data_IF_472516928697
#
_entry.id   IF_472516928697
#
_cell.length_a   1.000
_cell.length_b   1.000
_cell.length_c   1.000
_cell.angle_alpha   90.00
_cell.angle_beta   90.00
_cell.angle_gamma   90.00
#
_symmetry.space_group_name_H-M   'P 1'
#
loop_
_entity.id
_entity.type
_entity.pdbx_description
1 polymer ?
#
# COMPACT_ATOMS: atom_id res chain seq x y z
N UNK A 1 5.24 -7.26 50.93
CA UNK A 1 5.89 -6.17 49.71
C UNK A 1 5.36 -7.10 48.36
N UNK A 2 4.33 -6.78 47.48
CA UNK A 2 4.23 -7.22 46.36
C UNK A 2 5.22 -6.64 45.49
N UNK A 3 6.88 -7.16 45.01
CA UNK A 3 7.49 -7.06 43.63
C UNK A 3 6.34 -7.26 42.61
N UNK A 4 6.44 -5.20 41.95
CA UNK A 4 5.77 -5.07 41.02
C UNK A 4 6.52 -6.16 39.61
N UNK A 5 6.20 -7.09 39.22
CA UNK A 5 6.48 -7.57 37.84
C UNK A 5 6.46 -6.84 36.62
N UNK A 6 7.64 -6.78 36.48
CA UNK A 6 7.75 -5.83 35.14
C UNK A 6 6.92 -6.33 33.91
N UNK A 7 7.00 -5.43 33.28
CA UNK A 7 5.86 -6.19 31.83
C UNK A 7 6.85 -7.25 30.88
N UNK A 8 6.04 -8.33 31.04
CA UNK A 8 6.77 -9.76 30.32
C UNK A 8 6.54 -9.39 28.50
N UNK A 9 7.61 -9.61 28.01
CA UNK A 9 7.61 -9.59 26.21
C UNK A 9 7.38 -10.54 25.72
N UNK A 10 6.29 -10.84 25.03
CA UNK A 10 5.26 -11.80 24.45
C UNK A 10 5.96 -12.23 22.94
N UNK A 11 6.15 -10.78 21.97
CA UNK A 11 6.99 -11.04 20.71
C UNK A 11 7.75 -9.68 20.39
N UNK A 12 8.61 -9.87 19.57
CA UNK A 12 9.19 -8.88 18.82
C UNK A 12 9.45 -9.28 17.22
N UNK A 13 8.93 -8.23 16.57
CA UNK A 13 8.75 -8.04 15.21
C UNK A 13 9.50 -7.24 14.53
N UNK A 14 10.22 -7.19 13.23
CA UNK A 14 10.75 -6.37 12.15
C UNK A 14 9.88 -6.51 10.91
N UNK A 15 9.59 -5.24 10.32
CA UNK A 15 8.78 -5.34 9.20
C UNK A 15 9.20 -4.34 8.34
N UNK A 16 10.41 -4.67 7.32
CA UNK A 16 10.64 -4.04 6.53
C UNK A 16 10.26 -4.07 5.35
N UNK A 17 10.19 -2.27 5.17
CA UNK A 17 9.54 -2.04 3.43
C UNK A 17 10.12 -0.84 3.16
N UNK A 18 10.40 -0.45 1.89
CA UNK A 18 10.66 0.72 1.22
C UNK A 18 10.02 2.24 1.72
N UNK A 19 9.21 2.15 1.84
CA UNK A 19 8.43 3.57 2.74
C UNK A 19 8.34 3.37 3.83
N UNK A 20 8.76 1.92 4.62
CA UNK A 20 8.85 2.69 6.37
C UNK A 20 9.22 1.50 6.59
N UNK A 21 10.21 1.07 8.10
CA UNK A 21 10.07 0.18 8.51
C UNK A 21 9.70 -0.06 9.84
N UNK A 22 8.80 -1.47 9.89
CA UNK A 22 8.40 -1.19 11.45
C UNK A 22 8.73 -2.22 12.70
N UNK A 23 9.17 -1.59 13.84
CA UNK A 23 9.84 -2.60 14.67
C UNK A 23 8.41 -2.37 15.66
N UNK A 24 8.14 -3.64 16.19
CA UNK A 24 6.79 -3.98 17.08
C UNK A 24 7.72 -4.66 18.03
N UNK A 25 6.80 -4.29 19.49
CA UNK A 25 6.88 -4.80 20.81
C UNK A 25 6.26 -5.45 21.14
N UNK A 26 5.61 -6.72 21.79
CA UNK A 26 4.72 -7.01 21.67
C UNK A 26 4.51 -7.28 23.61
N UNK A 27 3.86 -6.89 24.44
CA UNK A 27 4.05 -6.90 26.02
C UNK A 27 2.70 -8.04 26.41
N UNK A 28 2.12 -8.14 27.69
CA UNK A 28 0.92 -8.50 28.61
C UNK A 28 0.64 -7.54 28.81
N UNK A 29 1.47 -6.26 29.07
CA UNK A 29 0.72 -4.60 29.91
C UNK A 29 1.06 -3.58 28.88
N UNK A 30 0.53 -2.57 28.70
CA UNK A 30 1.17 -1.39 28.18
C UNK A 30 2.36 -1.14 28.40
N UNK A 31 3.37 -0.78 27.72
CA UNK A 31 4.05 0.02 27.74
C UNK A 31 4.50 1.20 27.89
N UNK A 32 5.60 2.16 28.69
CA UNK A 32 5.67 3.29 28.63
C UNK A 32 6.77 3.80 27.75
N UNK A 33 7.31 4.50 26.71
CA UNK A 33 8.70 4.84 26.04
C UNK A 33 8.34 5.97 25.80
N UNK A 34 9.78 6.45 26.23
CA UNK A 34 10.01 8.26 25.51
C UNK A 34 11.57 7.34 24.59
N UNK A 35 11.45 8.95 23.53
CA UNK A 35 12.50 8.78 22.60
C UNK A 35 13.07 9.99 22.25
N UNK A 36 13.86 9.78 21.65
CA UNK A 36 15.30 10.91 20.98
C UNK A 36 15.78 10.68 19.78
N UNK A 37 15.88 11.42 18.60
CA UNK A 37 16.46 11.70 17.34
C UNK A 37 17.76 12.07 17.57
N UNK A 38 18.71 11.23 16.82
CA UNK A 38 20.12 11.67 16.82
C UNK A 38 20.83 11.67 15.48
N UNK A 39 21.01 12.79 14.91
CA UNK A 39 21.13 13.38 13.35
C UNK A 39 22.27 12.49 12.99
N UNK A 40 23.37 12.79 13.99
CA UNK A 40 25.39 12.37 13.44
C UNK A 40 25.38 11.44 14.36
N UNK A 41 25.79 10.39 13.78
CA UNK A 41 24.83 9.39 12.73
C UNK A 41 23.67 9.33 13.39
N UNK A 42 22.54 9.03 12.21
CA UNK A 42 21.51 9.05 12.80
C UNK A 42 20.95 8.06 13.48
N UNK A 43 20.53 7.46 14.79
CA UNK A 43 20.04 7.02 15.64
C UNK A 43 18.84 7.70 15.87
N UNK A 44 18.06 6.60 16.39
CA UNK A 44 16.84 6.42 17.54
C UNK A 44 16.98 5.73 18.66
N UNK A 45 16.66 6.61 20.06
CA UNK A 45 17.00 5.94 20.94
C UNK A 45 15.93 5.69 21.59
N UNK A 46 15.31 4.89 22.35
CA UNK A 46 14.52 4.77 23.12
C UNK A 46 14.09 4.05 24.47
N UNK A 47 13.96 4.87 25.81
CA UNK A 47 13.88 4.21 26.92
C UNK A 47 12.57 3.86 27.01
N UNK A 48 12.15 2.33 27.67
CA UNK A 48 10.97 1.59 27.57
C UNK A 48 10.89 1.35 29.24
N UNK A 49 9.82 2.16 29.75
CA UNK A 49 9.98 1.87 31.13
C UNK A 49 9.25 0.91 31.83
N UNK A 50 9.73 0.55 32.41
CA UNK A 50 9.38 -1.42 33.26
C UNK A 50 9.34 -2.25 32.98
N UNK A 51 10.46 -2.12 32.29
CA UNK A 51 11.01 -3.58 31.27
C UNK A 51 12.47 -3.86 32.29
N UNK A 52 12.62 -5.22 32.19
CA UNK A 52 14.04 -5.96 32.34
C UNK A 52 14.42 -6.45 31.48
N UNK A 53 15.56 -6.18 30.99
CA UNK A 53 16.13 -6.92 29.46
C UNK A 53 16.24 -8.40 30.05
N UNK A 54 15.42 -8.96 29.03
CA UNK A 54 15.49 -10.64 28.75
C UNK A 54 15.79 -10.92 27.22
N UNK A 55 15.68 -12.57 27.31
CA UNK A 55 16.14 -12.82 26.01
C UNK A 55 15.22 -12.39 24.58
N UNK A 56 14.17 -12.61 25.11
CA UNK A 56 13.06 -12.25 24.22
C UNK A 56 13.07 -10.73 23.41
N UNK A 57 13.54 -9.78 24.45
CA UNK A 57 13.89 -8.31 23.70
C UNK A 57 15.30 -8.41 23.40
N UNK A 58 16.31 -9.45 23.66
CA UNK A 58 17.51 -9.57 22.84
C UNK A 58 17.33 -9.68 21.49
N UNK A 59 16.46 -10.66 21.09
CA UNK A 59 15.98 -11.60 19.75
C UNK A 59 15.61 -10.06 18.49
N UNK A 60 15.31 -8.70 19.29
CA UNK A 60 15.55 -7.87 17.92
C UNK A 60 16.46 -7.75 17.05
N UNK A 61 17.90 -7.86 17.85
CA UNK A 61 19.18 -7.62 17.16
C UNK A 61 18.97 -8.48 16.31
N UNK A 62 18.60 -9.76 16.47
CA UNK A 62 18.67 -10.73 15.47
C UNK A 62 17.96 -10.59 13.71
N UNK A 63 16.36 -10.07 14.43
CA UNK A 63 15.66 -9.60 13.48
C UNK A 63 15.38 -9.27 12.44
N UNK A 64 16.60 -7.98 12.44
CA UNK A 64 17.08 -6.99 11.79
C UNK A 64 18.03 -7.30 10.53
N UNK A 65 17.38 -7.82 9.47
CA UNK A 65 18.28 -8.03 8.08
C UNK A 65 18.94 -6.89 7.77
N UNK A 66 20.11 -7.12 7.30
CA UNK A 66 21.00 -6.35 6.18
C UNK A 66 20.32 -5.88 5.05
N UNK A 67 19.66 -6.22 4.32
CA UNK A 67 19.14 -5.36 3.36
C UNK A 67 17.84 -4.84 3.70
N UNK A 68 17.59 -4.67 5.07
CA UNK A 68 16.68 -3.63 5.47
C UNK A 68 16.53 -2.14 5.03
N UNK A 69 16.52 -1.88 4.27
CA UNK A 69 16.48 -0.28 3.44
C UNK A 69 16.34 0.73 4.66
N UNK A 70 15.67 0.80 5.87
CA UNK A 70 15.61 1.71 6.99
C UNK A 70 16.85 1.81 7.66
N UNK A 71 17.25 0.46 8.50
CA UNK A 71 17.65 0.20 9.67
C UNK A 71 19.13 -0.57 9.21
N UNK A 72 19.68 -0.04 9.90
CA UNK A 72 21.35 -0.31 9.86
C UNK A 72 21.75 -1.11 10.47
N UNK A 73 20.85 -1.43 11.83
CA UNK A 73 20.86 -2.44 13.36
C UNK A 73 20.08 -1.98 14.22
N UNK A 74 19.88 -2.62 15.34
CA UNK A 74 19.22 -2.52 16.86
C UNK A 74 20.67 -3.02 17.31
N UNK A 75 20.33 -2.29 18.53
CA UNK A 75 21.05 -2.57 19.78
C UNK A 75 20.26 -2.52 21.03
N UNK A 76 20.12 -3.37 22.42
CA UNK A 76 19.54 -3.15 23.35
C UNK A 76 20.08 -3.15 24.73
N UNK A 77 19.69 -2.74 25.42
CA UNK A 77 20.80 -2.59 26.97
C UNK A 77 20.03 -2.15 28.10
N UNK A 78 20.34 -3.21 29.14
CA UNK A 78 19.34 -2.18 30.67
C UNK A 78 20.15 -0.41 30.82
N UNK A 79 19.73 0.28 30.91
CA UNK A 79 20.12 1.42 31.33
C UNK A 79 20.03 2.41 32.47
N UNK A 80 19.00 1.90 33.04
CA UNK A 80 18.79 1.91 34.44
C UNK A 80 17.59 0.55 35.39
N UNK A 81 17.64 0.63 36.55
CA UNK A 81 16.72 -0.55 36.58
C UNK A 81 15.59 -0.25 36.63
N UNK A 82 15.02 -0.86 35.63
CA UNK A 82 13.68 -0.93 35.69
C UNK A 82 13.42 -0.04 34.19
N UNK A 83 14.51 0.39 33.61
CA UNK A 83 14.68 1.36 32.37
C UNK A 83 15.56 0.34 31.13
N UNK A 84 14.69 -0.17 29.62
CA UNK A 84 15.56 -0.76 28.99
C UNK A 84 15.63 0.43 27.76
N UNK A 85 16.91 0.82 27.27
CA UNK A 85 17.33 1.21 25.94
C UNK A 85 17.42 0.42 24.95
N UNK A 86 16.61 0.72 24.13
CA UNK A 86 16.35 0.20 22.66
C UNK A 86 17.32 1.72 21.50
N UNK A 87 18.31 1.23 20.62
CA UNK A 87 19.03 2.13 20.05
C UNK A 87 18.85 1.53 18.84
N UNK A 88 18.57 2.32 17.99
CA UNK A 88 17.78 1.54 16.37
C UNK A 88 18.79 2.74 15.55
N UNK A 89 19.93 1.92 15.31
CA UNK A 89 20.76 2.88 13.92
C UNK A 89 20.20 2.60 12.81
N UNK A 90 20.12 3.83 12.12
CA UNK A 90 19.60 4.24 10.60
C UNK A 90 20.35 4.26 9.83
N UNK A 91 20.11 4.14 8.68
CA UNK A 91 20.89 4.11 7.14
C UNK A 91 20.72 5.64 6.72
N UNK A 92 19.98 6.31 6.97
CA UNK A 92 19.48 7.48 6.49
C UNK A 92 18.18 8.19 7.68
N UNK A 93 17.93 9.53 7.48
CA UNK A 93 17.38 10.60 8.11
C UNK A 93 15.82 9.92 8.10
N UNK A 94 14.87 9.65 9.24
CA UNK A 94 14.18 9.10 9.60
C UNK A 94 12.96 10.43 10.39
N UNK A 95 11.82 10.11 10.05
CA UNK A 95 10.44 10.61 10.79
C UNK A 95 9.90 9.66 11.56
N UNK A 96 10.12 9.09 12.80
CA UNK A 96 9.50 8.21 13.58
C UNK A 96 8.27 8.46 13.85
N UNK A 97 7.43 7.45 13.68
CA UNK A 97 6.68 7.57 14.60
C UNK A 97 6.36 6.59 15.63
N UNK A 98 5.71 6.87 16.83
CA UNK A 98 5.92 6.01 17.92
C UNK A 98 4.89 5.95 18.68
N UNK A 99 4.20 4.81 19.08
CA UNK A 99 3.14 4.94 19.48
C UNK A 99 2.39 3.16 20.40
N UNK A 100 1.50 3.42 21.02
CA UNK A 100 1.35 2.09 21.49
C UNK A 100 -0.41 1.48 21.30
N UNK A 101 -0.58 0.34 20.57
CA UNK A 101 -1.68 -0.56 20.56
C UNK A 101 -2.26 -0.98 21.37
N UNK A 102 -3.53 -1.10 21.74
CA UNK A 102 -4.29 -1.56 22.87
C UNK A 102 -4.40 -3.13 22.24
N UNK A 103 -4.74 -4.26 22.99
CA UNK A 103 -4.90 -5.86 22.56
C UNK A 103 -6.01 -6.00 21.60
N UNK A 104 -5.96 -6.45 20.38
CA UNK A 104 -6.97 -6.85 19.07
C UNK A 104 -6.70 -8.25 18.72
N UNK A 105 -8.06 -8.67 18.05
CA UNK A 105 -7.20 -10.03 17.63
C UNK A 105 -6.64 -10.99 18.57
N UNK A 106 -5.50 -11.42 18.19
CA UNK A 106 -4.70 -12.77 18.77
C UNK A 106 -3.78 -11.49 19.70
N UNK A 107 -3.38 -10.20 19.24
CA UNK A 107 -2.34 -9.40 19.65
C UNK A 107 -2.64 -8.83 20.96
N UNK A 108 -1.59 -8.79 22.04
CA UNK A 108 -1.74 -8.31 23.00
C UNK A 108 -1.34 -6.71 22.87
N UNK A 109 -0.66 -6.10 24.11
CA UNK A 109 -0.25 -4.34 23.96
C UNK A 109 0.99 -4.44 23.37
N UNK A 110 0.60 -3.69 22.19
CA UNK A 110 2.17 -3.50 21.35
C UNK A 110 2.44 -1.94 21.20
N UNK A 111 4.18 -1.86 21.86
CA UNK A 111 4.77 -0.57 21.48
C UNK A 111 5.01 -0.65 19.89
N UNK A 112 4.92 0.17 18.82
CA UNK A 112 5.14 0.56 17.64
C UNK A 112 6.18 1.45 17.62
N UNK A 113 7.14 1.26 16.37
CA UNK A 113 8.06 2.30 16.02
C UNK A 113 7.83 2.02 14.13
N UNK A 114 7.05 2.78 13.61
CA UNK A 114 7.19 3.32 12.47
C UNK A 114 8.23 4.51 11.99
N UNK A 115 9.26 3.90 11.29
CA UNK A 115 10.56 4.66 10.82
C UNK A 115 9.83 4.86 9.36
N UNK A 116 9.80 6.33 9.17
CA UNK A 116 9.23 6.55 7.44
C UNK A 116 10.54 7.48 7.05
N UNK A 117 11.53 6.94 6.23
CA UNK A 117 12.76 8.24 5.11
C UNK A 117 12.25 9.35 5.46
N UNK A 118 12.83 10.47 6.16
CA UNK A 118 12.44 11.90 5.45
C UNK A 118 12.44 12.26 4.22
N UNK A 119 13.02 11.33 3.15
CA UNK A 119 13.01 12.11 1.95
C UNK A 119 12.84 10.38 1.23
N UNK A 120 11.23 10.42 0.80
CA UNK A 120 10.83 9.70 0.29
C UNK A 120 11.20 9.12 -1.03
N UNK A 121 11.12 8.40 -1.97
CA UNK A 121 11.79 8.26 -3.49
C UNK A 121 10.16 8.38 -3.88
N UNK A 122 10.11 9.44 -4.94
CA UNK A 122 9.06 9.25 -5.70
C UNK A 122 8.78 7.94 -6.86
N UNK A 123 7.59 7.21 -6.96
CA UNK A 123 7.06 6.10 -6.89
C UNK A 123 6.77 6.35 -8.91
N UNK A 124 6.05 7.50 -9.04
CA UNK A 124 6.30 7.86 -10.59
C UNK A 124 7.71 7.80 -10.83
N UNK A 125 8.21 8.21 -10.68
CA UNK A 125 9.57 8.66 -10.98
C UNK A 125 10.71 7.48 -11.48
N UNK A 126 10.35 6.46 -10.22
CA UNK A 126 10.67 4.88 -10.08
C UNK A 126 10.30 4.37 -11.55
N UNK A 127 9.22 3.87 -11.69
CA UNK A 127 7.98 3.67 -13.00
C UNK A 127 8.73 3.99 -14.12
N UNK A 128 8.65 5.48 -14.09
CA UNK A 128 9.32 5.84 -15.75
C UNK A 128 10.24 5.90 -15.89
N UNK A 129 11.29 5.29 -14.89
CA UNK A 129 12.93 4.93 -15.25
C UNK A 129 13.10 3.35 -15.29
N UNK A 130 12.22 2.88 -14.67
CA UNK A 130 12.21 0.96 -15.18
C UNK A 130 12.12 1.03 -16.41
N UNK A 131 10.82 1.68 -17.05
CA UNK A 131 10.28 1.67 -18.06
C UNK A 131 11.41 2.01 -19.47
N UNK A 132 12.15 3.34 -19.18
CA UNK A 132 13.17 3.85 -19.97
C UNK A 132 14.36 2.83 -20.11
N UNK A 133 14.68 2.36 -19.08
CA UNK A 133 15.64 0.74 -18.88
C UNK A 133 15.36 -0.18 -19.52
N UNK A 134 13.99 -0.77 -20.09
CA UNK A 134 13.64 -1.61 -20.58
C UNK A 134 13.60 -1.34 -22.23
N UNK A 135 13.56 0.08 -22.82
CA UNK A 135 13.48 0.67 -24.03
C UNK A 135 15.31 1.20 -24.06
N UNK A 136 15.94 0.50 -23.62
CA UNK A 136 17.61 0.59 -23.61
C UNK A 136 18.04 2.19 -23.61
N UNK A 137 16.97 3.09 -22.91
CA UNK A 137 17.19 5.03 -22.93
C UNK A 137 17.67 4.82 -21.73
N UNK A 138 19.02 5.08 -21.68
CA UNK A 138 18.96 5.71 -19.99
C UNK A 138 18.60 6.95 -19.79
N UNK A 139 17.85 7.02 -18.70
CA UNK A 139 17.32 8.34 -17.96
C UNK A 139 18.39 9.61 -18.00
N UNK A 140 18.29 10.56 -18.74
CA UNK A 140 18.90 11.89 -18.93
C UNK A 140 19.09 12.62 -17.32
N UNK A 141 20.17 12.15 -16.48
CA UNK A 141 19.87 13.04 -15.33
C UNK A 141 19.34 14.51 -15.48
N UNK A 142 18.29 13.80 -14.61
CA UNK A 142 17.44 15.62 -14.29
C UNK A 142 18.06 16.44 -13.46
N UNK A 143 18.73 17.23 -14.01
CA UNK A 143 19.28 18.34 -12.95
C UNK A 143 18.73 19.45 -12.38
N UNK A 144 18.48 19.56 -11.13
CA UNK A 144 17.39 20.08 -10.61
C UNK A 144 18.08 21.31 -10.08
N UNK A 145 18.36 22.05 -11.05
CA UNK A 145 18.98 23.70 -10.99
C UNK A 145 18.41 23.91 -9.71
N UNK A 146 18.91 24.02 -8.11
CA UNK A 146 18.47 25.09 -7.21
C UNK A 146 18.68 26.39 -7.23
N UNK A 147 17.88 26.47 -8.30
CA UNK A 147 17.73 28.20 -8.07
C UNK A 147 17.73 29.29 -6.98
N UNK A 148 19.50 29.53 -6.23
CA UNK A 148 19.05 30.37 -5.59
C UNK A 148 18.39 31.47 -5.76
N UNK A 149 17.29 32.13 -4.99
CA UNK A 149 16.63 33.37 -4.64
C UNK A 149 17.98 33.99 -4.53
N UNK A 150 17.45 35.21 -4.75
CA UNK A 150 17.48 36.49 -4.27
C UNK A 150 17.19 36.99 -3.12
N UNK A 151 17.16 37.54 -1.97
CA UNK A 151 16.65 37.90 -0.97
C UNK A 151 16.42 39.20 -1.52
N UNK A 152 14.97 39.64 -1.57
CA UNK A 152 14.58 40.93 -1.26
C UNK A 152 13.72 41.09 -0.44
N UNK A 153 13.40 42.22 -0.07
CA UNK A 153 12.32 43.02 1.15
C UNK A 153 11.16 43.37 0.10
N UNK A 154 9.98 43.11 0.83
CA UNK A 154 9.31 43.69 1.16
C UNK A 154 8.11 43.61 -0.49
N UNK A 155 6.37 43.11 -0.22
CA UNK A 155 5.18 43.83 -1.25
C UNK A 155 5.20 42.39 -2.56
N UNK A 156 4.16 41.89 -2.54
CA UNK A 156 3.50 41.30 -3.00
C UNK A 156 4.02 40.49 -4.58
N UNK A 157 5.29 40.56 -4.51
CA UNK A 157 6.05 39.65 -5.77
C UNK A 157 5.47 38.43 -6.40
N UNK A 158 4.75 37.60 -5.02
CA UNK A 158 4.72 36.31 -5.28
C UNK A 158 3.47 35.74 -6.37
N UNK A 159 2.57 36.64 -6.78
CA UNK A 159 1.56 36.48 -7.83
C UNK A 159 2.14 36.62 -8.92
N UNK A 160 2.67 38.70 -8.94
CA UNK A 160 3.28 39.19 -10.21
C UNK A 160 4.65 37.56 -10.73
N UNK A 161 5.12 36.87 -9.69
CA UNK A 161 5.77 36.31 -10.53
C UNK A 161 5.66 34.61 -10.73
N UNK A 162 4.21 34.63 -10.39
CA UNK A 162 3.65 32.89 -11.04
C UNK A 162 3.14 33.87 -12.28
N UNK A 163 2.34 34.63 -12.29
CA UNK A 163 1.93 34.91 -13.40
C UNK A 163 2.71 35.47 -14.57
N UNK A 164 3.76 35.64 -14.78
CA UNK A 164 4.91 36.10 -15.73
C UNK A 164 5.92 35.04 -15.91
N UNK A 165 5.67 33.34 -15.31
CA UNK A 165 6.06 31.91 -15.05
C UNK A 165 5.26 31.77 -15.94
N UNK A 166 3.85 31.62 -15.82
CA UNK A 166 3.26 31.33 -16.70
C UNK A 166 3.17 31.70 -18.24
N UNK A 167 3.02 32.82 -18.14
CA UNK A 167 3.02 33.53 -19.76
C UNK A 167 4.01 33.35 -20.34
N UNK A 168 5.05 33.44 -19.88
CA UNK A 168 6.48 32.81 -20.15
C UNK A 168 6.40 31.35 -20.76
N UNK A 169 6.08 30.28 -19.95
CA UNK A 169 5.84 29.05 -20.46
C UNK A 169 4.43 28.60 -21.13
N UNK A 170 3.87 29.85 -21.34
CA UNK A 170 2.61 29.44 -22.52
C UNK A 170 3.06 30.48 -23.85
N UNK A 171 3.89 31.19 -23.67
CA UNK A 171 5.00 32.34 -24.66
C UNK A 171 5.77 30.85 -25.73
N UNK A 172 7.07 30.15 -24.68
CA UNK A 172 7.57 29.17 -25.25
C UNK A 172 6.96 28.26 -25.36
N UNK A 173 5.44 27.47 -25.10
CA UNK A 173 4.66 26.87 -25.82
C UNK A 173 4.22 26.81 -26.98
N UNK A 174 4.05 28.15 -27.40
CA UNK A 174 3.40 28.53 -28.29
C UNK A 174 4.48 28.69 -29.52
N UNK A 175 5.59 29.17 -29.46
CA UNK A 175 6.94 29.43 -30.42
C UNK A 175 7.41 27.88 -30.35
N UNK A 176 7.51 27.21 -29.77
CA UNK A 176 7.60 25.59 -30.07
C UNK A 176 6.67 25.06 -31.20
N UNK A 177 5.37 25.30 -30.75
CA UNK A 177 4.42 24.68 -31.54
C UNK A 177 4.65 25.56 -33.11
N UNK A 178 4.86 26.77 -33.80
CA UNK A 178 5.46 27.43 -34.36
C UNK A 178 6.24 26.78 -34.89
N UNK A 179 7.46 26.62 -34.78
CA UNK A 179 8.43 26.28 -35.20
C UNK A 179 8.73 24.65 -35.76
N UNK A 180 8.27 23.38 -35.45
CA UNK A 180 7.68 22.33 -36.01
C UNK A 180 6.95 22.49 -37.25
N UNK A 181 7.72 21.45 -38.18
CA UNK A 181 6.63 21.55 -39.67
C UNK A 181 6.02 20.49 -39.68
N UNK A 182 4.97 20.56 -39.85
CA UNK A 182 3.36 19.21 -39.10
C UNK A 182 4.68 18.25 -39.80
N UNK A 183 3.95 17.16 -38.91
CA UNK A 183 4.30 15.68 -39.16
C UNK A 183 3.53 15.48 -40.08
N UNK A 184 3.53 14.08 -41.26
CA UNK A 184 2.74 13.43 -41.84
C UNK A 184 1.87 12.67 -40.98
N UNK A 185 0.39 12.79 -41.07
CA UNK A 185 -0.70 12.15 -40.35
C UNK A 185 -0.43 11.42 -40.85
N UNK A 186 0.31 10.33 -39.88
CA UNK A 186 -0.13 8.82 -39.20
C UNK A 186 -0.78 8.93 -37.85
N UNK A 187 -1.66 8.39 -38.08
CA UNK A 187 -2.25 8.39 -36.74
C UNK A 187 -1.44 7.21 -35.68
N UNK A 188 -0.18 8.21 -35.15
CA UNK A 188 0.37 8.17 -34.09
C UNK A 188 -0.42 7.51 -32.95
N UNK A 189 -0.12 6.46 -32.35
CA UNK A 189 -0.60 6.20 -30.92
C UNK A 189 0.22 6.61 -29.94
N UNK A 190 -0.63 7.61 -29.27
CA UNK A 190 0.05 7.95 -28.32
C UNK A 190 0.76 7.53 -27.30
N UNK A 191 2.04 7.61 -26.97
CA UNK A 191 2.62 6.44 -26.42
C UNK A 191 2.53 6.46 -25.05
N UNK A 192 1.53 6.68 -24.45
CA UNK A 192 0.57 6.37 -23.13
C UNK A 192 0.97 5.39 -22.39
N UNK A 193 1.68 5.52 -21.11
CA UNK A 193 1.42 5.16 -19.85
C UNK A 193 0.56 4.37 -19.38
N UNK A 194 0.03 3.02 -19.06
CA UNK A 194 -1.13 2.50 -18.98
C UNK A 194 -0.54 2.03 -17.39
N UNK A 195 -0.71 2.33 -16.19
CA UNK A 195 -0.36 2.06 -15.12
C UNK A 195 -1.77 1.20 -13.98
N UNK A 196 -1.24 0.11 -13.87
CA UNK A 196 -2.36 -0.23 -13.80
C UNK A 196 -1.74 -0.44 -11.60
N UNK A 197 -2.66 0.23 -10.79
CA UNK A 197 -2.47 -0.46 -9.42
C UNK A 197 -2.91 -1.52 -8.88
N UNK A 198 -1.98 -2.42 -7.94
CA UNK A 198 -2.16 -3.48 -7.99
C UNK A 198 -2.05 -3.67 -5.67
N UNK A 199 -3.52 -4.33 -5.35
CA UNK A 199 -3.52 -3.67 -3.99
C UNK A 199 -3.69 -5.17 -2.96
N UNK A 200 -2.63 -5.73 -2.93
CA UNK A 200 -2.51 -7.11 -1.97
C UNK A 200 -3.06 -7.07 -0.79
N UNK A 201 -4.05 -7.20 -0.29
CA UNK A 201 -4.78 -7.00 0.96
C UNK A 201 -3.87 -7.42 2.20
N UNK A 202 -3.96 -6.49 3.28
CA UNK A 202 -3.41 -7.46 4.29
C UNK A 202 -1.58 -6.78 4.41
N UNK A 203 -0.97 -8.07 5.44
CA UNK A 203 -0.10 -7.90 5.46
C UNK A 203 1.25 -7.31 6.69
N UNK A 204 1.93 -7.60 7.10
CA UNK A 204 2.95 -7.57 8.30
C UNK A 204 1.94 -7.76 9.60
N UNK A 205 1.92 -6.78 10.18
CA UNK A 205 0.95 -7.39 11.62
C UNK A 205 -0.27 -8.34 11.34
N UNK A 206 -1.13 -7.36 9.68
CA UNK A 206 -2.17 -8.07 9.32
C UNK A 206 -2.52 -9.28 8.66
N UNK A 207 -2.48 -10.48 9.40
CA UNK A 207 -2.27 -11.79 8.55
C UNK A 207 -3.91 -11.46 7.31
N UNK A 208 -4.78 -10.89 7.52
CA UNK A 208 -6.12 -11.22 7.12
C UNK A 208 -7.03 -12.22 7.46
N UNK A 209 -7.28 -13.63 7.00
CA UNK A 209 -8.10 -14.70 7.31
C UNK A 209 -6.84 -15.47 7.33
N UNK A 210 -7.33 -16.70 7.87
CA UNK A 210 -6.53 -18.05 8.17
C UNK A 210 -7.41 -19.04 7.63
N UNK A 211 -7.14 -19.52 6.57
CA UNK A 211 -7.52 -21.00 6.66
C UNK A 211 -7.55 -21.75 7.17
N UNK A 212 -8.32 -23.63 7.45
CA UNK A 212 -8.21 -24.34 8.29
C UNK A 212 -6.95 -24.81 8.48
N UNK A 213 -5.75 -25.08 7.42
CA UNK A 213 -4.55 -25.60 7.54
C UNK A 213 -3.65 -24.72 7.44
N UNK A 214 -3.90 -22.85 8.20
CA UNK A 214 -2.78 -22.32 8.84
C UNK A 214 -2.85 -21.32 7.26
N UNK A 215 -3.17 -21.31 6.44
CA UNK A 215 -2.33 -20.51 5.31
C UNK A 215 -3.37 -19.04 5.51
N UNK A 216 -2.36 -18.05 5.24
CA UNK A 216 -2.81 -17.05 5.55
C UNK A 216 -2.79 -16.35 4.38
N UNK A 217 -3.74 -15.58 4.41
CA UNK A 217 -4.67 -14.76 2.89
C UNK A 217 -3.58 -13.41 2.67
N UNK A 218 -2.68 -13.02 3.47
CA UNK A 218 -1.81 -11.98 2.98
C UNK A 218 -0.87 -12.62 1.96
N UNK A 219 -0.06 -14.03 2.44
CA UNK A 219 0.43 -14.68 1.66
C UNK A 219 0.22 -14.91 0.38
N UNK A 220 -0.63 -15.08 -0.18
CA UNK A 220 -1.53 -15.92 -0.92
C UNK A 220 -1.63 -14.60 -1.99
N UNK A 221 -2.29 -13.58 -1.84
CA UNK A 221 -2.95 -12.64 -2.16
C UNK A 221 -1.59 -11.54 -2.96
N UNK A 222 -0.55 -12.07 -2.24
CA UNK A 222 0.41 -11.24 -2.97
C UNK A 222 1.49 -12.75 -3.74
N UNK A 223 0.93 -13.27 -4.10
CA UNK A 223 1.82 -14.10 -4.69
C UNK A 223 1.09 -14.15 -5.80
N UNK A 224 -0.33 -13.82 -5.80
CA UNK A 224 -1.29 -13.69 -7.20
C UNK A 224 -1.04 -12.59 -7.87
N UNK A 225 -0.20 -11.14 -6.48
CA UNK A 225 -0.31 -9.73 -7.55
C UNK A 225 0.72 -10.17 -7.97
N UNK A 226 2.16 -10.55 -7.58
CA UNK A 226 3.26 -10.52 -8.06
C UNK A 226 3.30 -11.10 -9.27
N UNK A 227 2.41 -12.39 -9.63
CA UNK A 227 2.08 -12.84 -10.90
C UNK A 227 1.50 -12.34 -11.95
N UNK A 228 0.64 -11.59 -11.62
CA UNK A 228 -0.08 -10.42 -12.56
C UNK A 228 0.71 -9.47 -12.46
N UNK A 229 1.54 -8.76 -11.86
CA UNK A 229 2.21 -7.55 -12.30
C UNK A 229 2.98 -8.02 -13.27
N UNK A 230 3.65 -8.98 -13.24
CA UNK A 230 4.50 -9.58 -14.35
C UNK A 230 4.15 -9.74 -15.93
N UNK A 231 2.73 -10.32 -15.71
CA UNK A 231 1.45 -10.00 -17.17
C UNK A 231 1.50 -8.94 -17.24
N UNK A 232 1.04 -8.18 -16.63
CA UNK A 232 0.73 -6.36 -16.96
C UNK A 232 1.96 -6.10 -17.69
N UNK A 233 3.24 -5.90 -16.87
CA UNK A 233 4.33 -5.74 -17.74
C UNK A 233 4.67 -6.16 -18.72
N UNK A 234 4.43 -7.68 -19.13
CA UNK A 234 4.61 -7.70 -20.51
C UNK A 234 3.35 -7.57 -21.62
N UNK A 235 2.64 -6.69 -20.70
CA UNK A 235 1.13 -6.70 -21.94
C UNK A 235 1.07 -5.58 -22.39
N UNK A 236 0.58 -5.36 -23.35
CA UNK A 236 -0.13 -3.92 -24.07
C UNK A 236 -1.55 -3.84 -24.44
N UNK A 237 -2.59 -2.68 -24.21
CA UNK A 237 -3.57 -2.03 -25.06
C UNK A 237 -3.46 -1.41 -26.03
N UNK A 238 -3.94 -1.30 -27.04
CA UNK A 238 -4.15 -0.29 -28.31
C UNK A 238 -2.99 0.34 -28.86
N UNK A 239 -1.29 -0.49 -28.50
CA UNK A 239 -0.63 -0.10 -28.31
C UNK A 239 0.07 1.03 -27.17
N UNK A 240 -0.41 0.96 -25.72
CA UNK A 240 0.13 1.38 -25.08
C UNK A 240 0.62 0.73 -23.95
N UNK A 241 2.25 0.32 -23.59
CA UNK A 241 2.38 -0.31 -22.98
C UNK A 241 1.76 -0.05 -21.38
N UNK A 242 1.50 -1.66 -20.88
CA UNK A 242 1.49 -1.43 -19.12
C UNK A 242 1.98 -1.76 -18.04
N UNK A 243 1.95 -1.19 -17.32
CA UNK A 243 2.66 -1.13 -15.91
C UNK A 243 2.07 -1.53 -14.65
N UNK A 244 2.07 -2.34 -13.87
CA UNK A 244 1.44 -2.99 -12.75
C UNK A 244 2.75 -2.28 -11.37
N UNK A 245 1.90 -1.25 -11.00
CA UNK A 245 2.55 -0.39 -9.39
C UNK A 245 2.01 -1.55 -7.98
N UNK A 246 2.54 -1.91 -7.44
CA UNK A 246 2.14 -2.91 -6.23
C UNK A 246 1.77 -1.60 -4.95
N UNK A 247 0.71 -1.93 -4.24
CA UNK A 247 0.72 -1.10 -2.79
C UNK A 247 1.70 -1.30 -2.01
N UNK A 248 2.01 -2.97 -1.82
CA UNK A 248 2.99 -3.82 -0.73
C UNK A 248 3.73 -4.72 -2.38
N UNK A 249 4.74 -5.16 -2.02
CA UNK A 249 5.97 -5.92 -2.54
C UNK A 249 6.12 -6.95 -1.90
N UNK A 250 6.02 -6.81 -0.58
CA UNK A 250 6.41 -7.50 0.55
C UNK A 250 5.61 -8.11 1.74
N UNK A 251 6.19 -8.35 3.03
CA UNK A 251 5.12 -9.12 4.16
C UNK A 251 5.17 -7.58 4.79
N UNK A 252 4.66 -6.58 4.69
CA UNK A 252 4.48 -5.38 5.51
C UNK A 252 3.03 -4.65 5.41
N UNK A 253 2.32 -3.73 6.67
CA UNK A 253 1.26 -3.44 6.40
C UNK A 253 0.93 -2.32 5.80
N UNK A 254 0.28 -2.04 4.85
CA UNK A 254 0.32 -0.82 4.47
C UNK A 254 -1.41 -0.18 4.84
N UNK A 255 -1.79 0.88 5.42
CA UNK A 255 -3.03 1.74 5.65
C UNK A 255 -3.95 1.76 4.65
N UNK A 256 -5.46 1.27 4.98
CA UNK A 256 -6.04 1.60 3.74
C UNK A 256 -5.72 2.62 3.05
N UNK A 257 -5.99 3.84 3.50
CA UNK A 257 -6.26 5.25 2.98
C UNK A 257 -4.67 5.34 2.26
N UNK A 258 -3.41 4.89 2.85
CA UNK A 258 -2.06 5.23 2.38
C UNK A 258 -2.16 3.99 1.03
N UNK A 259 -3.00 2.99 0.40
CA UNK A 259 -2.88 2.10 -0.49
C UNK A 259 -3.55 2.97 -1.62
N UNK A 260 -4.96 3.71 -1.37
CA UNK A 260 -5.28 4.52 -2.36
C UNK A 260 -4.47 5.87 -2.76
N UNK A 261 -3.72 6.38 -1.85
CA UNK A 261 -2.74 7.96 -1.95
C UNK A 261 -1.86 6.75 -2.82
N UNK A 262 -1.21 5.68 -2.59
CA UNK A 262 0.11 4.96 -3.41
C UNK A 262 -0.32 5.16 -4.70
N UNK A 263 -1.77 4.82 -5.16
CA UNK A 263 -2.80 4.22 -6.43
C UNK A 263 -2.29 5.74 -6.74
N UNK A 264 -2.78 6.76 -6.48
CA UNK A 264 -3.12 8.06 -6.71
C UNK A 264 -1.94 9.36 -7.53
N UNK A 265 -0.64 8.96 -6.45
CA UNK A 265 0.99 9.30 -6.17
C UNK A 265 1.49 8.53 -7.78
N UNK A 266 1.25 7.72 -8.21
CA UNK A 266 1.53 7.00 -9.73
C UNK A 266 0.62 7.24 -10.61
N UNK A 267 -0.35 7.99 -10.36
CA UNK A 267 -1.60 8.39 -11.76
C UNK A 267 -2.01 7.27 -12.12
N UNK A 268 -2.33 6.06 -11.34
CA UNK A 268 -2.96 4.68 -12.14
C UNK A 268 -4.10 4.90 -12.49
N UNK A 269 -4.37 4.10 -13.94
CA UNK A 269 -5.81 4.70 -14.72
C UNK A 269 -6.62 2.95 -14.29
N UNK A 270 -6.16 2.10 -13.27
CA UNK A 270 -6.75 1.47 -12.69
C UNK A 270 -6.46 0.85 -11.42
N UNK A 271 -7.11 0.88 -10.35
CA UNK A 271 -6.96 0.26 -9.06
C UNK A 271 -7.45 -1.64 -8.48
N UNK A 272 -7.15 -2.08 -8.44
CA UNK A 272 -7.65 -4.06 -8.23
C UNK A 272 -7.04 -4.22 -6.78
N UNK A 273 -7.82 -4.21 -6.12
CA UNK A 273 -7.55 -4.89 -4.71
C UNK A 273 -8.01 -5.93 -4.79
N UNK A 274 -6.94 -7.24 -3.90
CA UNK A 274 -6.91 -8.71 -4.58
C UNK A 274 -6.56 -9.40 -3.16
N UNK A 275 -7.79 -10.00 -2.49
CA UNK A 275 -8.43 -10.81 -1.29
C UNK A 275 -8.94 -12.21 -1.65
N UNK A 276 -9.08 -12.93 -0.44
CA UNK A 276 -9.18 -14.12 -0.18
C UNK A 276 -9.91 -14.51 1.17
N UNK A 277 -10.73 -13.74 1.59
CA UNK A 277 -11.41 -13.59 2.66
C UNK A 277 -11.77 -14.91 3.33
N UNK A 278 -12.03 -14.81 4.64
CA UNK A 278 -12.67 -16.00 5.31
C UNK A 278 -14.45 -15.62 4.81
N UNK A 279 -15.51 -16.78 4.98
CA UNK A 279 -16.81 -16.11 4.97
C UNK A 279 -17.69 -17.09 6.03
N UNK A 280 -18.90 -16.31 6.57
CA UNK A 280 -19.79 -16.83 7.64
C UNK A 280 -20.25 -18.70 7.34
N UNK A 281 -20.13 -18.77 6.58
CA UNK A 281 -20.13 -20.16 6.17
C UNK A 281 -18.98 -21.10 5.59
N UNK A 282 -18.69 -22.05 6.38
CA UNK A 282 -17.41 -22.62 5.88
C UNK A 282 -17.36 -22.82 4.02
N UNK A 283 -18.84 -23.40 3.50
CA UNK A 283 -19.02 -24.14 2.78
C UNK A 283 -19.18 -23.27 1.14
N UNK A 284 -18.83 -21.93 1.74
CA UNK A 284 -18.68 -20.42 0.62
C UNK A 284 -17.68 -21.23 -0.18
N UNK A 285 -17.69 -20.69 -1.78
CA UNK A 285 -16.94 -21.28 -2.31
C UNK A 285 -17.40 -20.16 -3.54
N UNK A 286 -16.24 -20.07 -4.35
CA UNK A 286 -15.81 -18.88 -5.72
C UNK A 286 -15.59 -18.48 -5.76
N UNK A 287 -15.46 -17.28 -6.92
CA UNK A 287 -14.84 -15.67 -6.77
C UNK A 287 -16.12 -15.19 -6.35
N UNK A 288 -15.58 -13.51 -6.25
CA UNK A 288 -16.48 -12.37 -6.14
C UNK A 288 -16.16 -11.03 -6.82
N UNK A 289 -16.39 -10.25 -7.29
CA UNK A 289 -15.54 -8.55 -7.50
C UNK A 289 -17.03 -7.58 -7.16
N UNK A 290 -16.10 -6.83 -6.11
CA UNK A 290 -17.05 -5.62 -5.40
C UNK A 290 -16.42 -3.96 -6.30
N UNK A 291 -17.44 -3.53 -6.33
CA UNK A 291 -16.98 -2.18 -6.44
C UNK A 291 -17.82 -0.87 -5.39
N UNK A 292 -16.86 0.08 -5.30
CA UNK A 292 -18.08 1.11 -4.03
C UNK A 292 -19.32 1.19 -4.53
N UNK A 293 -20.04 1.60 -3.18
CA UNK A 293 -21.06 2.30 -3.47
C UNK A 293 -21.06 3.30 -1.71
N UNK A 294 -21.60 4.46 -2.28
CA UNK A 294 -22.30 5.68 -0.99
C UNK A 294 -23.17 4.98 -0.29
N UNK A 295 -24.19 4.23 -1.51
CA UNK A 295 -25.05 4.30 -0.32
C UNK A 295 -25.98 2.74 -0.23
N UNK A 296 -26.03 2.25 1.13
CA UNK A 296 -26.05 1.56 1.17
C UNK A 296 -25.29 0.02 0.66
N UNK A 297 -25.31 -1.44 0.69
CA UNK A 297 -24.67 -2.67 -0.20
C UNK A 297 -25.86 -3.44 -0.77
N UNK A 298 -25.04 -3.89 -1.41
CA UNK A 298 -26.07 -4.52 -2.45
C UNK A 298 -26.45 -6.16 -1.82
N UNK A 299 -25.90 -6.56 -0.93
CA UNK A 299 -25.95 -7.25 -0.10
C UNK A 299 -25.89 -7.95 1.24
N UNK A 300 -26.12 -8.08 2.60
CA UNK A 300 -25.73 -8.17 4.09
C UNK A 300 -24.72 -8.81 3.94
N UNK A 301 -24.17 -9.91 2.94
CA UNK A 301 -22.69 -10.53 2.96
C UNK A 301 -21.84 -9.45 2.58
N UNK A 302 -21.70 -8.74 1.35
CA UNK A 302 -21.25 -7.74 0.78
C UNK A 302 -20.98 -6.56 1.76
N UNK A 303 -21.93 -6.19 2.49
CA UNK A 303 -21.88 -5.18 4.25
C UNK A 303 -20.64 -6.13 5.05
N UNK A 304 -21.29 -6.92 5.28
CA UNK A 304 -20.34 -8.09 6.37
C UNK A 304 -18.81 -7.58 5.99
N UNK A 305 -18.73 -8.11 4.19
CA UNK A 305 -17.35 -8.19 3.89
C UNK A 305 -16.36 -6.82 4.77
N UNK A 306 -17.38 -5.80 3.65
CA UNK A 306 -16.58 -4.59 3.96
C UNK A 306 -16.55 -4.08 5.19
N UNK A 307 -17.02 -4.25 6.09
CA UNK A 307 -17.17 -4.09 7.68
C UNK A 307 -15.88 -4.82 7.95
N UNK A 308 -15.98 -5.87 7.62
CA UNK A 308 -14.85 -6.89 7.65
C UNK A 308 -12.94 -6.06 7.42
N UNK A 309 -13.09 -5.92 6.17
CA UNK A 309 -12.09 -5.44 5.53
C UNK A 309 -11.64 -3.89 5.78
N UNK A 310 -12.66 -3.21 6.37
CA UNK A 310 -12.17 -1.66 6.61
C UNK A 310 -12.06 -1.84 8.60
N UNK A 311 -11.44 -2.89 8.82
CA UNK A 311 -11.43 -3.39 10.33
C UNK A 311 -9.88 -2.97 10.56
N UNK A 312 -9.27 -4.04 8.89
CA UNK A 312 -7.76 -3.67 9.06
C UNK A 312 -6.71 -3.28 9.72
N UNK A 313 -7.24 -1.84 9.15
CA UNK A 313 -6.45 -0.74 9.75
C UNK A 313 -6.19 -0.80 11.63
N UNK A 314 -7.00 -1.58 12.42
CA UNK A 314 -7.05 -1.63 13.75
C UNK A 314 -6.59 -2.86 14.00
N UNK A 315 -5.92 -3.96 13.24
CA UNK A 315 -5.30 -5.14 13.41
C UNK A 315 -3.62 -5.05 13.45
N UNK A 316 -3.73 -4.07 11.61
CA UNK A 316 -2.50 -3.66 11.37
C UNK A 316 -1.60 -2.68 12.36
N UNK A 317 -2.46 -1.86 13.09
CA UNK A 317 -2.36 -1.11 13.89
C UNK A 317 -1.95 0.30 13.32
N UNK A 318 -2.53 1.47 13.26
CA UNK A 318 -2.50 2.74 12.44
C UNK A 318 -2.34 3.82 13.74
N UNK A 319 -1.05 4.76 13.42
CA UNK A 319 -1.37 5.84 14.62
C UNK A 319 -2.46 7.07 14.04
N UNK A 320 -3.20 7.07 14.49
CA UNK A 320 -4.12 7.75 14.37
C UNK A 320 -4.55 9.32 14.97
N UNK A 321 -4.08 10.39 14.33
CA UNK A 321 -4.64 11.93 14.87
C UNK A 321 -5.99 11.97 14.40
N UNK A 322 -6.90 12.17 15.82
CA UNK A 322 -8.20 12.67 15.35
C UNK A 322 -8.56 13.66 14.49
N UNK A 323 -7.29 14.69 14.33
CA UNK A 323 -7.70 15.78 13.13
C UNK A 323 -7.00 15.49 12.06
N UNK A 324 -6.33 14.77 11.23
CA UNK A 324 -5.87 13.87 10.23
C UNK A 324 -6.84 13.12 9.92
N UNK A 325 -7.77 12.19 10.60
CA UNK A 325 -9.17 11.32 10.19
C UNK A 325 -9.96 12.53 9.09
N UNK A 326 -10.69 13.79 9.99
CA UNK A 326 -11.20 14.30 9.65
C UNK A 326 -11.15 15.14 8.41
N UNK A 327 -9.61 15.70 8.18
CA UNK A 327 -9.42 15.99 6.64
C UNK A 327 -9.29 15.16 5.87
N UNK A 328 -8.90 14.08 6.07
CA UNK A 328 -8.65 12.80 5.03
C UNK A 328 -9.82 12.53 4.58
N UNK A 329 -10.81 11.75 5.62
CA UNK A 329 -12.16 11.68 5.26
C UNK A 329 -12.94 12.86 4.27
N UNK A 330 -12.95 13.28 4.31
CA UNK A 330 -13.81 14.66 3.75
C UNK A 330 -12.81 14.90 2.24
N UNK A 331 -11.63 14.79 2.12
CA UNK A 331 -11.14 14.44 0.67
C UNK A 331 -11.36 13.03 -0.30
N UNK A 332 -11.33 12.36 0.84
CA UNK A 332 -11.93 10.67 -0.42
C UNK A 332 -13.51 10.81 -0.43
N UNK A 333 -14.22 11.39 0.03
CA UNK A 333 -15.75 11.21 0.26
C UNK A 333 -16.59 11.81 -1.22
N UNK A 334 -15.72 11.62 -2.33
CA UNK A 334 -16.26 12.47 -3.57
C UNK A 334 -15.94 11.71 -4.78
N UNK A 335 -16.22 10.10 -4.45
CA UNK A 335 -16.38 9.62 -6.10
C UNK A 335 -17.35 9.88 -6.74
N UNK A 336 -16.89 9.73 -8.08
CA UNK A 336 -17.87 10.43 -8.67
C UNK A 336 -18.89 9.70 -9.46
N UNK A 337 -19.93 9.77 -10.01
CA UNK A 337 -20.70 8.60 -10.22
C UNK A 337 -19.81 8.18 -11.17
N UNK A 338 -19.63 8.80 -11.93
CA UNK A 338 -18.41 8.56 -13.62
C UNK A 338 -17.35 6.95 -12.63
N UNK A 339 -16.59 7.91 -11.84
CA UNK A 339 -15.87 6.48 -11.42
C UNK A 339 -16.65 5.30 -11.25
N UNK A 340 -17.83 5.32 -10.40
CA UNK A 340 -18.28 4.40 -9.72
C UNK A 340 -19.04 3.17 -10.77
N UNK A 341 -19.10 4.38 -12.23
CA UNK A 341 -19.65 3.17 -13.05
C UNK A 341 -18.84 2.72 -14.15
N UNK A 342 -17.57 3.22 -13.97
CA UNK A 342 -16.68 2.52 -14.94
C UNK A 342 -15.92 1.76 -13.84
N UNK A 343 -15.76 1.63 -12.42
CA UNK A 343 -15.45 0.59 -11.50
C UNK A 343 -16.12 -1.02 -12.06
N UNK A 344 -17.54 -0.85 -11.98
CA UNK A 344 -18.48 -1.70 -12.10
C UNK A 344 -18.19 -2.19 -13.46
N UNK A 345 -18.05 -1.47 -14.93
CA UNK A 345 -17.42 -1.92 -16.07
C UNK A 345 -16.14 -2.73 -16.03
N UNK A 346 -15.07 -2.39 -15.37
CA UNK A 346 -14.07 -3.01 -14.69
C UNK A 346 -13.94 -4.48 -14.47
N UNK A 347 -15.36 -4.18 -12.81
CA UNK A 347 -16.05 -5.72 -12.07
C UNK A 347 -16.57 -6.44 -13.15
N UNK A 348 -17.36 -5.98 -13.69
CA UNK A 348 -17.91 -6.44 -14.88
C UNK A 348 -16.75 -7.25 -16.10
N UNK A 349 -16.03 -7.00 -16.41
CA UNK A 349 -14.97 -7.44 -17.29
C UNK A 349 -13.92 -8.63 -16.44
N UNK A 350 -13.63 -8.20 -15.49
CA UNK A 350 -12.88 -9.25 -14.27
C UNK A 350 -13.47 -10.40 -14.06
N UNK A 351 -14.80 -10.38 -13.88
CA UNK A 351 -15.99 -11.25 -12.96
C UNK A 351 -16.21 -12.18 -14.47
N UNK A 352 -16.31 -11.75 -15.40
CA UNK A 352 -16.82 -12.74 -16.44
C UNK A 352 -14.96 -13.93 -16.71
N UNK A 353 -14.27 -13.14 -16.67
CA UNK A 353 -12.95 -14.17 -17.07
C UNK A 353 -12.71 -15.08 -15.56
N UNK A 354 -12.58 -14.95 -14.62
CA UNK A 354 -12.58 -15.35 -13.57
C UNK A 354 -13.51 -16.48 -13.41
N UNK A 355 -14.93 -16.51 -14.18
CA UNK A 355 -15.64 -17.33 -14.01
C UNK A 355 -15.13 -18.46 -15.04
N UNK A 356 -14.07 -18.21 -15.62
CA UNK A 356 -13.50 -19.24 -16.52
C UNK A 356 -12.38 -20.32 -15.95
N UNK A 357 -12.01 -19.62 -15.05
CA UNK A 357 -10.97 -20.56 -14.19
C UNK A 357 -11.57 -21.01 -13.22
N UNK A 358 -12.97 -20.93 -12.71
CA UNK A 358 -13.58 -21.41 -11.56
C UNK A 358 -14.76 -21.31 -11.27
N UNK A 359 -15.53 -21.40 -10.09
CA UNK A 359 -16.58 -21.28 -9.58
C UNK A 359 -16.90 -19.84 -9.22
N UNK A 360 -18.39 -19.04 -9.68
CA UNK A 360 -18.50 -17.71 -9.43
C UNK A 360 -19.04 -17.62 -7.68
N UNK A 361 -18.92 -16.92 -6.79
CA UNK A 361 -19.60 -17.00 -5.59
C UNK A 361 -21.08 -16.04 -5.98
N UNK A 362 -20.46 -15.05 -6.97
CA UNK A 362 -21.88 -14.28 -7.43
C UNK A 362 -21.77 -14.12 -8.79
N UNK A 363 -23.07 -14.15 -9.58
CA UNK A 363 -22.77 -13.79 -10.86
C UNK A 363 -22.69 -12.76 -11.82
N UNK A 364 -22.75 -11.53 -10.36
CA UNK A 364 -22.90 -10.05 -11.05
C UNK A 364 -21.89 -9.32 -9.91
N UNK A 365 -21.52 -8.52 -10.39
CA UNK A 365 -20.62 -7.59 -9.27
C UNK A 365 -21.63 -7.06 -8.11
N UNK A 366 -21.05 -6.93 -7.11
CA UNK A 366 -21.54 -6.60 -6.10
C UNK A 366 -21.22 -5.06 -5.35
N UNK A 367 -21.74 -4.68 -4.47
CA UNK A 367 -21.12 -3.20 -3.86
C UNK A 367 -21.09 -3.20 -2.80
N UNK A 368 -20.66 -2.58 -1.87
CA UNK A 368 -20.50 -1.82 -0.57
C UNK A 368 -19.55 -0.82 -0.67
N UNK A 369 -19.49 -0.32 0.98
CA UNK A 369 -18.77 0.61 1.59
C UNK A 369 -17.22 0.47 1.72
N UNK A 370 -16.45 -0.17 0.86
CA UNK A 370 -14.81 -0.24 1.43
C UNK A 370 -14.06 0.80 0.86
N UNK A 371 -13.79 0.74 2.07
CA UNK A 371 -12.34 2.16 2.60
C UNK A 371 -11.02 1.73 1.52
N UNK A 372 -10.87 1.04 1.10
CA UNK A 372 -9.85 1.06 -0.19
C UNK A 372 -9.79 1.20 -1.48
N UNK A 373 -11.53 1.35 -1.91
CA UNK A 373 -11.92 1.66 -2.78
C UNK A 373 -12.58 2.81 -3.18
N UNK A 374 -12.22 4.02 -2.18
CA UNK A 374 -12.90 5.47 -2.05
C UNK A 374 -11.67 6.13 -2.37
N UNK A 375 -11.86 5.90 -3.95
CA UNK A 375 -10.61 7.03 -5.36
C UNK A 375 -11.71 7.47 -5.51
N UNK A 376 -11.72 8.69 -5.79
CA UNK A 376 -12.11 9.82 -6.16
C UNK A 376 -12.08 10.13 -8.26
N UNK A 377 -10.67 9.62 -8.62
CA UNK A 377 -10.32 9.81 -9.25
C UNK A 377 -10.01 8.30 -10.65
N UNK A 378 -9.92 7.63 -9.98
CA UNK A 378 -9.18 5.65 -10.50
C UNK A 378 -10.49 5.06 -10.23
N UNK A 379 -10.94 4.15 -11.38
CA UNK A 379 -12.16 3.38 -11.45
C UNK A 379 -10.82 1.93 -11.00
N UNK A 380 -11.64 1.71 -9.21
CA UNK A 380 -11.15 0.62 -8.41
C UNK A 380 -12.27 -0.41 -7.85
N UNK A 381 -11.84 -1.77 -8.37
CA UNK A 381 -12.30 -2.81 -7.73
C UNK A 381 -12.18 -3.84 -6.66
N UNK A 382 -12.42 -4.32 -5.62
CA UNK A 382 -12.00 -5.31 -5.38
C UNK A 382 -12.33 -6.64 -5.32
N UNK A 383 -11.56 -7.65 -5.47
CA UNK A 383 -12.06 -9.18 -6.03
C UNK A 383 -10.62 -10.07 -4.76
N UNK A 384 -12.26 -10.43 -4.31
CA UNK A 384 -11.96 -11.97 -4.02
C UNK A 384 -12.15 -13.08 -4.93
N UNK A 385 -10.45 -13.53 -4.72
CA UNK A 385 -10.24 -14.80 -5.43
C UNK A 385 -10.51 -16.08 -4.98
N UNK A 386 -11.59 -16.45 -4.00
CA UNK A 386 -11.80 -17.75 -3.10
C UNK A 386 -12.36 -17.04 -1.76
N UNK A 387 -12.65 -18.48 -1.03
CA UNK A 387 -12.91 -17.91 0.28
C UNK A 387 -11.97 -19.16 1.02
N UNK A 388 -11.02 -18.24 1.72
CA UNK A 388 -9.59 -19.50 2.62
C UNK A 388 -10.51 -19.90 3.59
N UNK A 389 -12.03 -19.84 4.06
CA UNK A 389 -11.89 -20.51 4.91
C UNK A 389 -12.97 -21.78 4.84
N UNK A 390 -12.83 -22.28 3.10
CA UNK A 390 -12.96 -23.23 2.48
C UNK A 390 -12.07 -24.37 2.77
N UNK A 391 -11.78 -26.01 2.99
CA UNK A 391 -10.50 -26.25 2.71
C UNK A 391 -10.23 -26.46 1.22
N UNK A 392 -11.05 -26.75 0.34
CA UNK A 392 -10.90 -26.94 -0.95
C UNK A 392 -10.31 -26.19 -2.01
N UNK A 393 -10.91 -24.47 -1.51
CA UNK A 393 -10.58 -23.66 -1.78
C UNK A 393 -8.89 -22.93 -1.06
N UNK A 394 -8.81 -23.17 0.21
CA UNK A 394 -7.45 -22.57 0.80
C UNK A 394 -5.96 -23.64 -0.40
N UNK A 395 -6.66 -24.92 -0.50
CA UNK A 395 -6.24 -25.70 -1.18
C UNK A 395 -5.82 -25.02 -2.40
N UNK A 396 -6.56 -25.10 -3.36
CA UNK A 396 -6.63 -24.37 -4.75
C UNK A 396 -5.87 -23.15 -4.68
N UNK A 397 -6.09 -22.26 -3.33
CA UNK A 397 -5.12 -20.92 -3.16
C UNK A 397 -3.83 -20.97 -3.00
N UNK A 398 -3.75 -22.31 -2.22
CA UNK A 398 -1.80 -22.91 -2.78
C UNK A 398 -0.98 -23.05 -3.67
N UNK A 399 -2.31 -23.24 -4.83
CA UNK A 399 -1.72 -24.10 -5.98
C UNK A 399 -0.99 -22.76 -6.82
N UNK A 400 0.44 -23.10 -7.58
CA UNK A 400 1.08 -22.14 -8.05
C UNK A 400 0.17 -22.39 -9.87
N UNK A 401 -0.63 -23.61 -10.05
CA UNK A 401 -1.42 -23.74 -11.37
C UNK A 401 -2.84 -22.66 -11.09
N UNK A 402 -3.08 -22.97 -9.81
CA UNK A 402 -4.51 -21.96 -9.69
C UNK A 402 -4.14 -20.64 -9.85
N UNK A 403 -2.81 -20.45 -8.91
CA UNK A 403 -2.18 -18.64 -8.87
C UNK A 403 -2.35 -18.15 -10.27
N UNK A 404 -1.67 -18.91 -10.81
CA UNK A 404 -1.13 -18.43 -12.43
C UNK A 404 -2.40 -18.43 -13.17
N UNK A 405 -3.01 -19.50 -13.24
CA UNK A 405 -4.74 -18.94 -14.05
C UNK A 405 -5.68 -17.93 -13.37
N UNK A 406 -5.64 -17.35 -12.29
CA UNK A 406 -6.31 -16.34 -11.81
C UNK A 406 -5.33 -15.23 -12.46
N UNK A 407 -4.21 -15.25 -12.17
CA UNK A 407 -3.58 -13.88 -12.76
C UNK A 407 -3.95 -13.91 -14.40
N UNK A 408 -4.11 -14.86 -14.83
CA UNK A 408 -4.10 -15.07 -16.38
C UNK A 408 -5.97 -14.55 -16.99
N UNK A 409 -6.56 -14.83 -15.58
CA UNK A 409 -8.25 -14.53 -15.82
C UNK A 409 -8.25 -12.78 -15.66
N UNK A 410 -7.27 -12.36 -14.70
CA UNK A 410 -7.28 -10.83 -14.28
C UNK A 410 -6.87 -10.17 -15.28
N UNK A 411 -5.39 -10.22 -15.75
CA UNK A 411 -5.35 -9.54 -17.07
C UNK A 411 -5.61 -9.42 -18.07
N UNK A 412 -6.69 -10.61 -18.30
CA UNK A 412 -7.44 -10.74 -19.52
C UNK A 412 -8.79 -9.55 -19.53
N UNK A 413 -9.49 -9.82 -18.00
CA UNK A 413 -10.51 -8.42 -17.66
C UNK A 413 -10.05 -7.41 -18.03
N UNK A 414 -8.85 -6.64 -17.27
CA UNK A 414 -8.19 -5.75 -17.41
C UNK A 414 -8.04 -5.33 -18.71
N UNK A 415 -7.18 -5.58 -19.89
CA UNK A 415 -7.39 -6.02 -21.12
C UNK A 415 -8.59 -5.62 -21.86
N UNK A 416 -9.65 -6.39 -21.57
CA UNK A 416 -10.85 -6.38 -22.15
C UNK A 416 -11.58 -4.63 -22.12
N UNK A 417 -11.41 -4.34 -20.63
CA UNK A 417 -12.02 -3.03 -19.92
C UNK A 417 -11.52 -1.98 -20.98
N UNK A 418 -10.22 -2.05 -21.35
CA UNK A 418 -9.52 -0.66 -21.73
C UNK A 418 -9.69 -1.22 -23.51
N UNK A 419 -10.20 -2.49 -23.83
CA UNK A 419 -10.65 -2.69 -25.15
C UNK A 419 -12.16 -2.25 -25.82
N UNK A 420 -12.98 -2.13 -24.71
CA UNK A 420 -14.44 -1.32 -25.09
C UNK A 420 -14.88 0.24 -24.87
#
# INVERSE_FOLDING_TARGET
HQIARGAGILAVRVWPAEDYSRVTIESDTALKASYRLVETPPRLAVDIDGLTLDPTLRELVAKVRADDPNIAGIRVGQNAPGVVRLVIDLKHEIKPQVFTLAPVAAYQHRLVFDLYPAHPADPLAQLIAERMKDLGKSPAPVQVEAARLPAHDGADTLGELIARQIERANEMTRRDAARRPAPPATAGATDRLIIVALDPGHGGEDPGAIGPGGTQEKDVVLQVALKLRERINASSVGGNPMRAFLTRDGDYFVPLQTRVEKARRVQADLFVSIHADAFLRPEASGASVYALTERGASSTAARWLAQQENASDRVGGVSVSVKDQSVRHALLDMSTTAQIKDSLRLGDSMLREIGGVGKLHKRSVERANFAVLRNPDVPSVLVETAFISNPDEERRLRSQTYQNDLADALISGIRKYFAA
#
